data_IF_006160356151
#
_entry.id   IF_006160356151
#
_cell.length_a   1.000
_cell.length_b   1.000
_cell.length_c   1.000
_cell.angle_alpha   90.00
_cell.angle_beta   90.00
_cell.angle_gamma   90.00
#
_symmetry.space_group_name_H-M   'P 1'
#
loop_
_entity.id
_entity.type
_entity.pdbx_description
1 polymer ?
#
# COMPACT_ATOMS: atom_id res chain seq x y z
N UNK A 1 -33.47 34.11 -16.08
CA UNK A 1 -33.45 32.26 -15.43
C UNK A 1 -31.71 32.02 -15.03
N UNK A 2 -31.16 32.17 -13.70
CA UNK A 2 -30.48 32.40 -13.43
C UNK A 2 -29.67 30.61 -13.01
N UNK A 3 -28.32 30.45 -13.56
CA UNK A 3 -28.09 29.20 -13.09
C UNK A 3 -27.15 29.12 -11.45
N UNK A 4 -27.44 28.29 -10.38
CA UNK A 4 -26.82 28.21 -9.74
C UNK A 4 -25.32 27.68 -9.59
N UNK A 5 -24.55 28.46 -10.27
CA UNK A 5 -22.93 27.86 -9.87
C UNK A 5 -22.84 26.65 -8.41
N UNK A 6 -22.62 25.54 -8.51
CA UNK A 6 -21.93 24.34 -7.67
C UNK A 6 -20.58 24.85 -7.35
N UNK A 7 -20.24 25.32 -6.42
CA UNK A 7 -18.86 25.34 -6.00
C UNK A 7 -18.46 24.30 -4.75
N UNK A 8 -17.35 23.67 -5.42
CA UNK A 8 -17.02 22.32 -4.29
C UNK A 8 -16.11 23.23 -3.07
N UNK A 9 -16.85 23.33 -2.35
CA UNK A 9 -15.97 23.63 -1.08
C UNK A 9 -15.58 22.79 -0.49
N UNK A 10 -13.94 22.23 -0.63
CA UNK A 10 -13.39 20.94 -0.15
C UNK A 10 -13.03 20.86 1.36
N UNK A 11 -13.92 20.96 2.22
CA UNK A 11 -13.92 21.53 3.55
C UNK A 11 -12.48 20.56 4.18
N UNK A 12 -11.87 20.43 4.51
CA UNK A 12 -10.83 19.79 5.27
C UNK A 12 -11.54 18.95 6.12
N UNK A 13 -11.50 17.68 6.48
CA UNK A 13 -12.07 16.69 6.87
C UNK A 13 -10.37 16.24 7.85
N UNK A 14 -10.04 16.07 8.89
CA UNK A 14 -10.81 15.77 9.74
C UNK A 14 -9.76 15.80 11.05
N UNK A 15 -9.80 16.08 12.36
CA UNK A 15 -9.19 16.15 13.79
C UNK A 15 -9.51 14.44 13.69
N UNK A 16 -9.08 13.73 13.09
CA UNK A 16 -8.21 12.45 13.39
C UNK A 16 -7.02 12.45 14.05
N UNK A 17 -6.31 11.80 14.89
CA UNK A 17 -5.20 12.02 15.48
C UNK A 17 -4.35 11.78 14.10
N UNK A 18 -3.47 12.78 13.86
CA UNK A 18 -2.45 12.96 12.91
C UNK A 18 -1.32 12.22 13.57
N UNK A 19 -1.08 11.28 13.48
CA UNK A 19 -0.19 10.12 13.73
C UNK A 19 1.61 10.99 12.85
N UNK A 20 2.31 10.95 13.91
CA UNK A 20 3.53 11.48 14.00
C UNK A 20 4.39 10.42 13.51
N UNK A 21 4.25 11.32 11.86
CA UNK A 21 5.05 9.58 11.05
C UNK A 21 6.74 9.77 11.61
N UNK A 22 6.64 11.31 11.57
CA UNK A 22 8.40 11.72 12.29
C UNK A 22 8.68 10.80 13.43
N UNK A 23 8.03 10.87 14.42
CA UNK A 23 8.26 10.15 15.59
C UNK A 23 8.49 8.69 15.86
N UNK A 24 7.46 7.57 14.46
CA UNK A 24 7.55 6.41 13.97
C UNK A 24 8.98 6.30 13.61
N UNK A 25 9.43 7.27 12.59
CA UNK A 25 9.83 6.56 11.49
C UNK A 25 11.95 7.46 12.37
N UNK A 26 11.61 8.12 13.50
CA UNK A 26 13.09 7.92 14.20
C UNK A 26 12.98 6.60 15.24
N UNK A 27 11.78 6.13 15.85
CA UNK A 27 11.67 4.79 16.75
C UNK A 27 12.04 4.01 15.81
N UNK A 28 11.97 4.09 14.52
CA UNK A 28 12.79 2.53 14.19
C UNK A 28 14.59 2.70 13.66
N UNK A 29 14.27 4.09 13.40
CA UNK A 29 15.91 4.42 13.01
C UNK A 29 16.82 3.97 14.28
N UNK A 30 16.12 4.04 15.81
CA UNK A 30 17.04 4.10 16.47
C UNK A 30 17.17 2.90 17.19
N UNK A 31 16.82 1.46 16.37
CA UNK A 31 16.45 0.29 16.61
C UNK A 31 17.49 -1.01 15.51
N UNK A 32 17.75 -0.04 14.46
CA UNK A 32 18.20 -0.65 12.94
C UNK A 32 19.46 -0.93 13.83
N UNK A 33 20.66 0.12 14.60
CA UNK A 33 21.74 -0.04 14.97
C UNK A 33 21.99 -1.23 16.17
N UNK A 34 21.35 -2.24 16.43
CA UNK A 34 21.63 -3.47 17.35
C UNK A 34 21.42 -4.51 17.49
N UNK A 35 21.42 -5.23 16.21
CA UNK A 35 21.06 -6.73 16.14
C UNK A 35 22.46 -7.53 15.77
N UNK A 36 22.83 -8.57 15.61
CA UNK A 36 23.90 -9.37 15.47
C UNK A 36 23.40 -10.13 14.03
N UNK A 37 22.40 -10.30 13.66
CA UNK A 37 22.24 -10.79 12.40
C UNK A 37 22.54 -10.08 10.89
N UNK A 38 22.84 -10.19 9.98
CA UNK A 38 23.11 -9.38 8.37
C UNK A 38 21.67 -8.80 7.96
N UNK A 39 21.16 -8.14 9.27
CA UNK A 39 19.85 -8.03 8.34
C UNK A 39 20.42 -6.78 7.60
N UNK A 40 20.00 -7.22 6.09
CA UNK A 40 20.35 -5.32 5.01
C UNK A 40 19.73 -4.38 6.06
N UNK A 41 20.65 -3.60 6.52
CA UNK A 41 20.61 -1.71 6.51
C UNK A 41 19.48 -1.79 5.56
N UNK A 42 17.95 -1.07 6.31
CA UNK A 42 16.69 -0.93 5.73
C UNK A 42 17.50 0.52 5.86
N UNK A 43 17.45 1.23 4.27
CA UNK A 43 17.42 2.55 4.25
C UNK A 43 16.55 3.31 4.63
N UNK A 44 16.78 4.84 5.72
CA UNK A 44 16.07 5.52 6.18
C UNK A 44 14.95 5.87 4.85
N UNK A 45 15.17 5.67 3.81
CA UNK A 45 13.82 6.07 2.65
C UNK A 45 13.05 5.04 2.47
N UNK A 46 13.56 3.64 2.93
CA UNK A 46 12.69 2.56 3.07
C UNK A 46 11.94 2.93 3.85
N UNK A 47 12.34 3.15 4.98
CA UNK A 47 11.49 2.89 6.29
C UNK A 47 10.67 4.32 6.49
N UNK A 48 10.74 5.86 5.87
CA UNK A 48 9.97 6.28 5.35
C UNK A 48 8.89 6.09 4.45
N UNK A 49 9.48 5.43 3.12
CA UNK A 49 8.54 5.34 2.13
C UNK A 49 7.44 4.27 2.82
N UNK A 50 7.63 3.22 3.73
CA UNK A 50 6.78 2.40 4.37
C UNK A 50 5.62 3.05 5.54
N UNK A 51 6.05 3.93 5.75
CA UNK A 51 5.07 4.54 6.79
C UNK A 51 4.06 5.38 6.03
N UNK A 52 4.80 6.02 4.95
CA UNK A 52 3.80 7.09 4.11
C UNK A 52 3.20 5.64 3.08
N UNK A 53 3.37 4.79 2.76
CA UNK A 53 2.23 3.86 1.85
C UNK A 53 1.04 3.05 2.73
N UNK A 54 1.81 2.74 3.95
CA UNK A 54 1.12 2.92 5.63
C UNK A 54 -0.13 3.72 5.23
N UNK A 55 0.13 4.79 5.92
CA UNK A 55 -0.85 6.05 6.00
C UNK A 55 -1.46 6.18 4.96
N UNK A 56 -0.98 6.46 3.78
CA UNK A 56 -1.89 6.56 2.69
C UNK A 56 -2.78 5.13 2.09
N UNK A 57 -2.52 4.36 2.47
CA UNK A 57 -3.42 2.99 2.20
C UNK A 57 -4.64 2.99 3.20
N UNK A 58 -4.13 3.50 4.47
CA UNK A 58 -5.41 3.53 5.53
C UNK A 58 -6.28 4.81 5.43
N UNK A 59 -5.36 5.97 4.57
CA UNK A 59 -6.59 6.95 4.37
C UNK A 59 -7.62 6.30 3.21
N UNK A 60 -6.81 5.59 2.40
CA UNK A 60 -8.04 5.64 1.81
C UNK A 60 -9.06 4.29 2.03
N UNK A 61 -8.97 2.88 2.61
CA UNK A 61 -9.97 2.34 3.71
C UNK A 61 -10.64 3.14 3.91
N UNK A 62 -10.20 4.19 4.98
CA UNK A 62 -11.09 5.04 5.88
C UNK A 62 -12.10 5.43 4.60
N UNK A 63 -11.56 5.90 3.66
CA UNK A 63 -12.36 6.75 2.20
C UNK A 63 -13.54 5.95 1.99
N UNK A 64 -13.37 4.76 1.82
CA UNK A 64 -13.61 3.64 1.02
C UNK A 64 -15.27 3.46 2.07
N UNK A 65 -14.45 3.02 3.04
CA UNK A 65 -15.56 2.31 4.63
C UNK A 65 -16.27 3.02 4.31
N UNK A 66 -16.32 4.98 4.95
CA UNK A 66 -16.96 5.78 4.64
C UNK A 66 -17.97 6.25 3.22
N UNK A 67 -17.60 5.87 2.23
CA UNK A 67 -18.27 5.73 1.07
C UNK A 67 -19.23 4.84 1.33
N UNK A 68 -18.82 3.68 1.87
CA UNK A 68 -19.72 2.27 1.84
C UNK A 68 -21.14 2.46 3.20
N UNK A 69 -21.00 3.69 3.59
CA UNK A 69 -21.81 4.20 4.81
C UNK A 69 -21.49 3.24 5.80
N UNK A 70 -20.73 3.00 6.46
CA UNK A 70 -20.21 2.77 7.79
C UNK A 70 -20.15 3.33 8.64
N UNK A 71 -20.06 3.22 10.13
CA UNK A 71 -20.65 4.19 10.90
C UNK A 71 -18.92 5.24 11.39
N UNK A 72 -19.17 6.46 11.75
CA UNK A 72 -17.56 7.13 11.80
C UNK A 72 -16.67 6.52 12.84
N UNK A 73 -17.80 6.32 13.79
CA UNK A 73 -16.99 5.75 15.07
C UNK A 73 -16.42 4.40 15.15
N UNK A 74 -17.15 3.17 14.18
CA UNK A 74 -16.49 2.10 13.67
C UNK A 74 -15.06 2.36 12.72
N UNK A 75 -15.02 3.57 11.42
CA UNK A 75 -14.16 3.55 11.25
C UNK A 75 -13.15 4.24 11.38
N UNK A 76 -13.28 4.77 12.95
CA UNK A 76 -12.07 5.56 13.60
C UNK A 76 -11.82 4.58 14.95
N UNK A 77 -12.54 3.41 15.06
CA UNK A 77 -11.29 2.29 16.07
C UNK A 77 -10.89 1.50 14.88
N UNK A 78 -11.53 0.72 13.78
CA UNK A 78 -10.75 0.32 12.76
C UNK A 78 -9.14 0.67 12.23
N UNK A 79 -9.34 2.20 12.09
CA UNK A 79 -8.01 3.02 11.54
C UNK A 79 -7.12 3.03 12.89
N UNK A 80 -7.50 3.14 14.31
CA UNK A 80 -6.75 3.56 15.36
C UNK A 80 -6.35 2.21 15.58
N UNK A 81 -7.17 1.28 15.24
CA UNK A 81 -6.31 -0.38 15.50
C UNK A 81 -5.45 -0.68 14.70
N UNK A 82 -5.52 -0.66 13.21
CA UNK A 82 -4.61 -0.79 12.54
C UNK A 82 -3.39 0.10 12.78
N UNK A 83 -3.30 1.13 12.93
CA UNK A 83 -2.39 2.06 13.48
C UNK A 83 -1.53 1.79 14.61
N UNK A 84 -1.86 1.15 15.46
CA UNK A 84 -1.56 0.46 16.73
C UNK A 84 -0.78 -1.17 16.71
N UNK A 85 -1.03 -1.51 15.20
CA UNK A 85 -0.08 -2.52 14.91
C UNK A 85 1.24 -2.23 14.93
N UNK A 86 2.41 -3.22 16.03
CA UNK A 86 3.48 -2.60 16.12
C UNK A 86 4.52 -3.23 15.24
N UNK A 87 4.17 -4.87 14.71
CA UNK A 87 4.22 -5.26 13.48
C UNK A 87 4.04 -5.01 12.13
N UNK A 88 4.67 -4.47 11.91
CA UNK A 88 4.31 -3.41 10.21
C UNK A 88 4.31 -4.64 9.21
N UNK A 89 5.09 -5.84 9.66
CA UNK A 89 4.61 -6.87 8.22
C UNK A 89 3.07 -7.15 8.42
N UNK A 90 2.71 -7.30 9.88
CA UNK A 90 0.70 -7.46 9.86
C UNK A 90 0.32 -6.30 9.18
N UNK A 91 0.49 -5.37 9.72
CA UNK A 91 -0.19 -4.13 9.23
C UNK A 91 -0.24 -3.78 7.84
N UNK A 92 0.67 -3.98 7.35
CA UNK A 92 0.91 -3.99 5.46
C UNK A 92 -0.18 -5.31 4.87
N UNK A 93 -0.20 -6.97 5.15
CA UNK A 93 -0.65 -7.60 4.98
C UNK A 93 -2.11 -7.59 5.37
N UNK A 94 -2.58 -7.13 6.42
CA UNK A 94 -3.68 -6.28 6.06
C UNK A 94 -3.91 -5.39 5.34
N UNK A 95 -3.69 -5.06 4.92
CA UNK A 95 -3.29 -3.89 3.57
C UNK A 95 -3.29 -4.56 2.12
N UNK A 96 -3.27 -5.58 1.95
CA UNK A 96 -2.78 -6.02 1.06
C UNK A 96 -4.22 -6.77 0.02
N UNK A 97 -5.30 -6.61 0.36
CA UNK A 97 -6.89 -6.90 0.11
C UNK A 97 -6.70 -6.16 -1.37
N UNK A 98 -6.93 -7.06 -2.25
CA UNK A 98 -7.17 -5.93 -3.49
C UNK A 98 -8.88 -5.14 -3.76
N UNK A 99 -8.50 -3.97 -4.53
CA UNK A 99 -9.33 -3.01 -4.55
C UNK A 99 -11.24 -3.91 -4.62
N UNK A 100 -11.59 -4.71 -5.56
CA UNK A 100 -12.64 -5.49 -5.55
C UNK A 100 -12.99 -6.47 -4.43
N UNK A 101 -12.05 -6.40 -3.31
CA UNK A 101 -12.32 -7.23 -2.28
C UNK A 101 -12.78 -5.90 -1.18
N UNK A 102 -12.11 -5.43 -1.42
CA UNK A 102 -12.30 -4.23 -0.41
C UNK A 102 -13.99 -3.95 -0.12
N UNK A 103 -14.70 -3.59 -1.32
CA UNK A 103 -16.08 -3.17 -1.78
C UNK A 103 -16.92 -4.16 -1.06
N UNK A 104 -16.73 -5.32 -1.36
CA UNK A 104 -17.40 -6.96 -1.26
C UNK A 104 -17.42 -6.83 -0.02
N UNK A 105 -16.23 -7.01 1.28
CA UNK A 105 -16.20 -6.82 2.77
C UNK A 105 -16.59 -5.90 3.00
N UNK A 106 -16.68 -4.62 2.77
CA UNK A 106 -17.19 -3.29 3.31
C UNK A 106 -18.90 -3.69 3.60
N UNK A 107 -19.51 -4.46 2.20
CA UNK A 107 -20.84 -4.18 2.34
C UNK A 107 -20.92 -5.49 2.84
N UNK A 108 -20.35 -6.43 3.33
CA UNK A 108 -20.45 -7.81 4.04
C UNK A 108 -20.60 -7.37 5.75
N UNK A 109 -19.93 -6.23 6.04
CA UNK A 109 -19.81 -5.87 7.79
C UNK A 109 -20.90 -5.04 7.99
N UNK A 110 -21.15 -3.86 6.81
CA UNK A 110 -22.10 -3.48 6.86
C UNK A 110 -24.00 -4.29 6.94
N UNK A 111 -23.75 -4.82 6.41
CA UNK A 111 -24.89 -6.19 6.23
C UNK A 111 -24.86 -6.75 7.40
N UNK A 112 -23.74 -7.56 7.75
CA UNK A 112 -23.88 -7.76 9.65
C UNK A 112 -23.43 -7.31 10.77
N UNK A 113 -23.95 -6.26 10.11
CA UNK A 113 -23.23 -5.26 11.90
C UNK A 113 -22.32 -5.52 12.56
N UNK A 114 -20.95 -5.91 11.98
CA UNK A 114 -20.20 -6.40 12.70
C UNK A 114 -19.32 -4.86 13.30
N UNK A 115 -18.69 -5.55 14.80
CA UNK A 115 -17.99 -4.36 15.24
C UNK A 115 -16.63 -4.23 14.88
N UNK A 116 -15.64 -3.13 15.44
CA UNK A 116 -14.18 -3.28 15.08
C UNK A 116 -13.46 -4.49 15.07
N UNK A 117 -13.69 -4.86 16.07
CA UNK A 117 -12.91 -6.16 16.63
C UNK A 117 -13.00 -7.43 15.35
N UNK A 118 -14.07 -7.41 15.36
CA UNK A 118 -14.60 -8.55 14.32
C UNK A 118 -14.62 -8.40 13.23
N UNK A 119 -14.54 -6.92 12.32
CA UNK A 119 -13.92 -6.54 11.05
C UNK A 119 -12.51 -7.06 11.23
N UNK A 120 -11.43 -6.36 12.40
CA UNK A 120 -10.31 -6.89 11.98
C UNK A 120 -9.72 -8.37 12.28
N UNK A 121 -10.52 -9.15 12.96
CA UNK A 121 -10.30 -10.38 12.78
C UNK A 121 -10.95 -10.78 11.51
N UNK A 122 -12.02 -10.62 11.09
CA UNK A 122 -11.57 -11.31 9.90
C UNK A 122 -11.27 -10.61 8.25
N UNK A 123 -10.46 -9.48 8.39
CA UNK A 123 -9.79 -9.16 7.84
C UNK A 123 -7.96 -9.68 7.82
N UNK A 124 -7.65 -9.91 9.05
CA UNK A 124 -6.53 -11.14 9.04
C UNK A 124 -6.75 -12.40 8.99
N UNK A 125 -8.02 -13.12 8.85
CA UNK A 125 -8.19 -13.77 8.56
C UNK A 125 -8.13 -14.45 7.09
N UNK A 126 -8.66 -13.34 6.17
CA UNK A 126 -8.53 -12.87 4.81
C UNK A 126 -7.28 -13.13 4.51
N UNK A 127 -6.73 -12.27 4.91
CA UNK A 127 -5.65 -11.86 4.58
C UNK A 127 -4.72 -12.83 4.72
N UNK A 128 -4.13 -13.28 6.01
CA UNK A 128 -3.10 -14.35 6.61
C UNK A 128 -3.48 -15.98 5.73
N UNK A 129 -5.04 -16.30 6.16
CA UNK A 129 -5.42 -17.57 6.07
C UNK A 129 -5.81 -17.61 4.93
N UNK A 130 -6.68 -17.56 4.23
CA UNK A 130 -7.00 -17.56 2.89
C UNK A 130 -6.41 -17.20 1.81
N UNK A 131 -6.01 -15.84 1.50
CA UNK A 131 -5.15 -15.36 0.77
C UNK A 131 -4.31 -15.53 0.69
N UNK A 132 -3.03 -15.43 2.01
CA UNK A 132 -2.07 -15.29 2.16
C UNK A 132 -1.02 -14.34 0.97
N UNK A 133 -1.29 -13.33 1.57
CA UNK A 133 -1.22 -12.09 0.57
C UNK A 133 -0.11 -10.97 1.36
N UNK A 134 0.75 -10.78 0.41
CA UNK A 134 1.59 -9.43 0.58
C UNK A 134 1.43 -8.34 -0.09
N UNK A 135 1.86 -6.92 0.33
CA UNK A 135 2.34 -5.77 -0.67
C UNK A 135 3.44 -5.88 -1.53
N UNK A 136 3.01 -5.39 -2.58
CA UNK A 136 4.69 -4.74 -3.47
C UNK A 136 4.47 -3.11 -3.90
N UNK A 137 5.15 -3.04 -4.94
CA UNK A 137 5.09 -1.73 -5.34
C UNK A 137 5.41 -2.16 -7.07
N UNK A 138 4.73 -1.18 -8.09
CA UNK A 138 5.19 -1.74 -9.39
C UNK A 138 4.58 -0.47 -9.60
N UNK A 139 5.68 0.77 -10.51
CA UNK A 139 5.78 1.57 -11.10
C UNK A 139 5.29 1.65 -13.17
N UNK A 140 4.54 2.58 -13.46
CA UNK A 140 3.98 2.52 -14.74
C UNK A 140 4.07 4.59 -15.11
N UNK A 141 4.71 4.16 -16.68
CA UNK A 141 4.76 5.66 -16.90
C UNK A 141 3.07 6.10 -17.62
N UNK A 142 2.10 4.77 -17.62
CA UNK A 142 1.05 5.01 -18.06
C UNK A 142 -0.44 4.32 -16.98
N UNK A 143 -1.09 5.08 -17.10
CA UNK A 143 -2.34 4.90 -16.24
C UNK A 143 -2.85 3.33 -16.16
N UNK A 144 -2.56 2.87 -15.77
CA UNK A 144 -3.56 0.91 -15.48
C UNK A 144 -5.22 1.36 -15.04
N UNK A 145 -5.66 1.43 -16.28
CA UNK A 145 -7.16 1.15 -16.00
C UNK A 145 -7.86 0.47 -14.93
N UNK A 146 -9.22 0.05 -14.18
CA UNK A 146 -9.70 -0.46 -13.83
C UNK A 146 -10.62 -1.33 -15.22
N UNK A 147 -10.68 -2.55 -15.35
CA UNK A 147 -11.90 -3.40 -16.18
C UNK A 147 -12.99 -3.59 -15.74
N UNK A 148 -13.76 -3.51 -16.34
CA UNK A 148 -15.04 -4.46 -16.06
C UNK A 148 -15.28 -5.66 -16.92
N UNK A 149 -15.84 -6.58 -16.20
CA UNK A 149 -16.00 -7.95 -16.80
C UNK A 149 -17.86 -7.95 -16.69
N UNK A 150 -18.14 -7.46 -16.32
CA UNK A 150 -19.83 -7.18 -15.75
C UNK A 150 -20.41 -6.47 -15.04
N UNK A 151 -21.46 -6.02 -15.11
CA UNK A 151 -22.40 -5.02 -13.94
C UNK A 151 -21.69 -4.95 -12.93
N UNK A 152 -21.17 -5.78 -11.74
CA UNK A 152 -20.54 -5.67 -10.86
C UNK A 152 -19.22 -5.99 -10.37
N UNK A 153 -18.96 -6.37 -12.00
CA UNK A 153 -17.59 -7.06 -11.98
C UNK A 153 -16.25 -5.94 -12.09
N UNK A 154 -15.51 -5.32 -11.52
CA UNK A 154 -14.70 -4.62 -11.84
C UNK A 154 -13.31 -5.04 -11.29
N UNK A 155 -12.65 -5.34 -12.30
CA UNK A 155 -10.80 -6.05 -11.69
C UNK A 155 -10.44 -4.69 -11.92
N UNK A 156 -9.03 -4.91 -11.14
CA UNK A 156 -7.38 -3.54 -11.65
C UNK A 156 -6.54 -4.53 -10.85
N UNK A 157 -6.02 -4.98 -12.45
CA UNK A 157 -4.40 -5.75 -12.42
C UNK A 157 -3.53 -5.25 -12.92
N UNK A 158 -2.64 -5.57 -12.99
CA UNK A 158 -1.62 -5.21 -14.12
C UNK A 158 -1.30 -6.25 -14.68
N UNK A 159 -1.02 -6.55 -16.09
CA UNK A 159 -0.58 -7.94 -16.73
C UNK A 159 0.44 -8.32 -17.72
N UNK A 160 1.32 -9.09 -17.42
CA UNK A 160 2.46 -9.47 -18.03
C UNK A 160 2.62 -8.88 -19.34
N UNK A 161 2.53 -7.55 -19.68
CA UNK A 161 2.67 -7.22 -21.16
C UNK A 161 3.42 -6.35 -20.98
N UNK A 162 4.29 -5.84 -19.83
CA UNK A 162 5.40 -5.03 -19.95
C UNK A 162 6.82 -5.56 -20.05
N UNK A 163 7.40 -4.67 -20.86
CA UNK A 163 8.60 -5.21 -20.64
C UNK A 163 9.51 -5.01 -19.78
N UNK A 164 10.41 -5.70 -19.09
CA UNK A 164 11.38 -4.99 -17.93
C UNK A 164 12.40 -5.63 -18.78
N UNK A 165 13.48 -4.57 -18.63
CA UNK A 165 14.48 -5.39 -17.93
C UNK A 165 15.55 -6.30 -17.07
N UNK A 166 13.89 -6.80 -15.98
CA UNK A 166 14.41 -8.18 -15.43
C UNK A 166 14.09 -9.23 -16.12
N UNK A 167 13.28 -9.38 -17.02
CA UNK A 167 13.01 -10.56 -17.59
C UNK A 167 13.28 -10.57 -19.43
N UNK A 168 13.53 -11.83 -19.86
CA UNK A 168 13.63 -11.70 -21.42
C UNK A 168 11.94 -11.96 -22.05
N UNK A 169 10.71 -12.29 -21.25
CA UNK A 169 9.33 -12.16 -21.24
C UNK A 169 8.71 -11.42 -20.67
N UNK A 170 7.80 -10.71 -21.67
CA UNK A 170 6.48 -9.91 -20.69
C UNK A 170 5.95 -10.43 -19.61
N UNK A 171 6.28 -9.41 -18.23
CA UNK A 171 5.80 -10.41 -16.87
C UNK A 171 5.69 -9.04 -16.17
N UNK A 172 4.37 -9.29 -15.49
CA UNK A 172 3.94 -8.43 -14.62
C UNK A 172 5.67 -8.01 -13.34
N UNK A 173 5.57 -6.93 -12.88
CA UNK A 173 6.45 -6.86 -11.66
C UNK A 173 6.47 -6.39 -10.83
N UNK A 174 7.09 -6.41 -9.69
CA UNK A 174 7.02 -5.55 -8.33
C UNK A 174 8.01 -5.64 -7.80
N UNK A 175 8.46 -4.37 -6.75
CA UNK A 175 9.67 -4.60 -5.76
C UNK A 175 9.08 -4.54 -4.53
N UNK A 176 9.89 -5.04 -3.55
CA UNK A 176 9.23 -4.97 -1.97
C UNK A 176 9.26 -3.83 -1.46
N UNK A 177 10.18 -2.93 -1.54
CA UNK A 177 10.66 -1.25 -1.24
C UNK A 177 11.16 -0.13 -2.10
N UNK A 178 10.92 0.74 -1.19
CA UNK A 178 11.35 2.42 -1.80
C UNK A 178 12.46 2.17 -3.10
N UNK A 179 13.81 1.91 -2.46
CA UNK A 179 14.86 1.36 -2.90
C UNK A 179 14.71 1.02 -4.15
N UNK A 180 14.14 -0.19 -3.99
CA UNK A 180 14.66 -1.54 -5.33
C UNK A 180 13.53 -0.74 -6.18
N UNK A 181 12.74 0.07 -6.22
CA UNK A 181 11.73 -0.04 -6.77
C UNK A 181 12.31 0.03 -8.62
N UNK A 182 11.89 -0.45 -9.36
CA UNK A 182 12.08 -0.78 -11.03
C UNK A 182 11.47 0.80 -11.20
N UNK A 183 12.10 1.74 -12.17
CA UNK A 183 12.12 2.98 -12.36
C UNK A 183 12.11 2.62 -14.14
N UNK A 184 11.06 2.19 -14.53
CA UNK A 184 11.32 2.87 -15.88
C UNK A 184 11.29 4.31 -16.14
N UNK A 185 11.83 4.41 -17.62
CA UNK A 185 12.33 5.85 -18.32
C UNK A 185 10.53 7.01 -18.05
N UNK A 186 10.59 7.27 -16.93
CA UNK A 186 9.78 8.30 -16.72
C UNK A 186 8.29 7.81 -16.21
N UNK A 187 8.12 6.87 -14.59
CA UNK A 187 7.51 6.42 -14.35
C UNK A 187 6.48 7.69 -13.83
N UNK A 188 5.31 7.61 -14.08
CA UNK A 188 4.40 8.55 -13.05
C UNK A 188 3.42 8.27 -12.20
N UNK A 189 2.75 6.55 -12.00
CA UNK A 189 2.06 6.44 -11.51
C UNK A 189 2.84 5.23 -10.49
N UNK A 190 2.54 4.84 -9.15
CA UNK A 190 3.01 4.13 -8.25
C UNK A 190 1.97 2.76 -8.00
N UNK A 191 1.94 1.64 -8.11
CA UNK A 191 0.86 0.80 -7.72
C UNK A 191 1.02 0.06 -6.54
N UNK A 192 0.33 0.38 -5.87
CA UNK A 192 0.58 -0.79 -4.53
C UNK A 192 0.03 -2.08 -5.15
N UNK A 193 0.24 -3.22 -5.34
CA UNK A 193 -0.13 -4.86 -5.68
C UNK A 193 -0.12 -5.77 -4.42
N UNK A 194 -1.01 -6.93 -4.69
CA UNK A 194 -1.07 -7.57 -3.77
C UNK A 194 -0.27 -8.71 -4.52
N UNK A 195 0.49 -9.32 -4.01
CA UNK A 195 1.66 -10.34 -4.40
C UNK A 195 1.21 -11.86 -3.44
N UNK A 196 1.21 -12.64 -3.91
CA UNK A 196 0.39 -14.33 -3.13
C UNK A 196 1.70 -14.86 -2.63
N UNK A 197 1.78 -15.22 -1.26
CA UNK A 197 2.25 -16.21 -0.76
C UNK A 197 3.57 -16.88 -1.49
N UNK A 198 2.84 -17.61 -2.39
CA UNK A 198 3.18 -18.56 -3.81
C UNK A 198 4.46 -18.07 -4.35
N UNK A 199 4.02 -16.83 -4.74
CA UNK A 199 4.55 -15.71 -5.51
C UNK A 199 5.78 -15.45 -4.44
N UNK A 200 5.30 -14.67 -3.50
CA UNK A 200 6.54 -14.28 -2.75
C UNK A 200 7.57 -15.50 -2.46
N UNK A 201 7.12 -16.36 -1.96
CA UNK A 201 8.07 -17.84 -1.50
C UNK A 201 8.89 -18.23 -2.73
N UNK A 202 8.44 -18.31 -3.89
CA UNK A 202 8.69 -19.17 -4.69
C UNK A 202 9.57 -18.15 -5.95
N UNK A 203 8.74 -16.76 -6.34
CA UNK A 203 9.26 -16.18 -7.57
C UNK A 203 9.78 -14.64 -6.77
N UNK A 204 10.62 -14.69 -5.69
CA UNK A 204 11.39 -13.53 -5.52
C UNK A 204 12.54 -13.58 -6.13
N UNK A 205 13.20 -12.83 -6.50
CA UNK A 205 14.43 -12.06 -7.14
C UNK A 205 15.25 -11.84 -5.94
N UNK A 206 16.62 -11.90 -4.87
CA UNK A 206 16.89 -10.72 -4.56
C UNK A 206 17.87 -10.29 -5.45
N UNK A 207 18.07 -8.78 -5.41
CA UNK A 207 18.75 -8.03 -6.26
C UNK A 207 19.62 -7.21 -5.27
N UNK A 208 20.74 -7.37 -5.06
CA UNK A 208 21.79 -6.72 -4.16
C UNK A 208 23.23 -6.32 -5.21
N UNK A 209 23.50 -5.40 -6.25
CA UNK A 209 24.27 -4.84 -7.02
C UNK A 209 25.10 -3.80 -6.71
N UNK A 210 26.10 -3.38 -6.76
CA UNK A 210 27.08 -2.42 -6.16
C UNK A 210 26.14 -0.85 -7.03
N UNK A 211 25.16 -0.98 -8.31
CA UNK A 211 24.46 0.23 -9.06
C UNK A 211 23.03 -0.12 -8.48
N UNK A 212 22.44 -0.85 -7.62
CA UNK A 212 20.81 -1.61 -7.37
C UNK A 212 20.84 -1.52 -5.79
N UNK A 213 19.98 -0.75 -5.27
CA UNK A 213 19.74 -0.79 -3.74
C UNK A 213 19.43 -2.25 -3.55
N UNK A 214 19.34 -2.86 -2.25
CA UNK A 214 19.13 -4.18 -2.06
C UNK A 214 17.08 -4.35 -1.48
N UNK A 215 16.77 -5.39 -2.10
CA UNK A 215 15.38 -5.70 -2.58
C UNK A 215 15.07 -6.66 -3.48
N UNK A 216 13.87 -6.97 -2.97
CA UNK A 216 13.37 -8.24 -3.62
C UNK A 216 12.58 -7.68 -5.16
N UNK A 217 13.06 -8.54 -6.08
CA UNK A 217 11.39 -8.29 -7.19
C UNK A 217 10.88 -9.30 -7.77
N UNK A 218 9.69 -9.44 -7.62
CA UNK A 218 8.82 -10.80 -7.89
C UNK A 218 7.97 -10.37 -9.47
N UNK A 219 7.50 -11.26 -10.23
CA UNK A 219 7.38 -11.19 -11.40
C UNK A 219 6.41 -12.35 -10.97
N UNK A 220 5.35 -12.10 -11.89
CA UNK A 220 4.51 -12.89 -12.11
C UNK A 220 2.83 -12.63 -13.66
N UNK A 221 2.32 -13.61 -13.81
CA UNK A 221 1.69 -13.40 -14.85
C UNK A 221 0.40 -11.98 -15.05
N UNK A 222 -0.14 -11.72 -13.48
CA UNK A 222 -0.53 -11.05 -13.16
C UNK A 222 -0.45 -10.49 -11.78
N UNK A 223 -0.52 -9.23 -11.89
CA UNK A 223 -0.65 -9.09 -10.28
C UNK A 223 -1.85 -7.90 -10.09
N UNK A 224 -2.28 -7.98 -8.81
CA UNK A 224 -3.74 -6.96 -8.45
C UNK A 224 -3.58 -6.15 -7.77
N UNK A 225 -4.33 -4.93 -8.68
CA UNK A 225 -3.81 -3.36 -7.66
C UNK A 225 -4.66 -3.46 -6.38
N UNK A 226 -3.92 -2.62 -5.67
CA UNK A 226 -4.86 -2.39 -4.19
C UNK A 226 -5.36 -1.23 -4.64
N UNK A 227 -3.92 -0.31 -4.82
CA UNK A 227 -4.11 1.25 -4.81
C UNK A 227 -3.12 1.57 -5.93
N UNK A 228 -4.01 3.30 -6.61
CA UNK A 228 -2.56 3.85 -7.25
C UNK A 228 -2.37 5.34 -6.13
N UNK A 229 -0.83 5.57 -6.59
CA UNK A 229 -0.43 6.64 -6.14
C UNK A 229 0.11 7.42 -7.01
N UNK A 230 0.06 8.68 -7.62
CA UNK A 230 0.90 9.58 -7.68
C UNK A 230 2.59 9.54 -7.58
N UNK A 231 3.36 9.38 -8.24
CA UNK A 231 5.03 8.82 -7.62
C UNK A 231 5.71 9.75 -7.31
N UNK A 232 5.38 11.10 -8.40
CA UNK A 232 6.22 12.12 -7.78
C UNK A 232 5.84 12.78 -6.49
N UNK A 233 5.05 12.67 -6.21
CA UNK A 233 4.10 13.42 -4.44
C UNK A 233 4.67 12.44 -3.39
N UNK A 234 4.96 10.73 -3.92
CA UNK A 234 5.60 9.96 -3.20
C UNK A 234 6.87 10.18 -2.88
N UNK A 235 7.23 10.50 -3.64
CA UNK A 235 8.80 11.01 -3.35
C UNK A 235 9.66 12.03 -2.89
N UNK A 236 8.52 12.71 -3.43
CA UNK A 236 8.50 14.02 -2.39
C UNK A 236 8.14 14.35 -1.24
N UNK A 237 7.33 13.22 -0.47
CA UNK A 237 7.02 13.23 0.76
C UNK A 237 7.87 12.04 1.90
N UNK A 238 8.78 11.00 0.82
CA UNK A 238 9.68 10.46 1.42
C UNK A 238 10.62 11.07 1.96
N UNK A 239 11.45 12.02 1.23
CA UNK A 239 12.73 12.93 0.88
C UNK A 239 12.23 14.06 2.18
N UNK A 240 11.01 14.46 2.02
CA UNK A 240 10.84 15.45 3.42
C UNK A 240 10.91 14.75 4.65
N UNK A 241 10.33 13.70 4.91
CA UNK A 241 10.36 12.71 6.16
C UNK A 241 11.64 12.49 6.56
N UNK A 242 11.99 12.22 5.59
CA UNK A 242 13.68 11.56 5.79
C UNK A 242 14.56 12.70 6.34
N UNK A 243 14.59 13.91 5.59
CA UNK A 243 15.28 15.06 6.09
C UNK A 243 14.64 15.71 7.34
N UNK A 244 13.66 15.44 7.58
CA UNK A 244 12.95 16.32 9.04
C UNK A 244 13.60 15.36 9.89
N UNK A 245 13.39 13.44 9.89
CA UNK A 245 14.07 12.72 10.82
C UNK A 245 15.53 12.91 11.19
N UNK A 246 16.23 13.20 10.30
CA UNK A 246 17.81 13.41 10.53
C UNK A 246 18.32 14.58 10.98
N UNK A 247 17.43 15.40 11.11
CA UNK A 247 17.84 17.17 11.52
C UNK A 247 16.95 16.98 12.50
N UNK A 248 16.61 16.08 13.43
CA UNK A 248 16.14 16.56 14.55
C UNK A 248 16.28 15.33 15.52
#
# INVERSE_FOLDING_TARGET
MANPEMSPDIQKVSDQPTIDLVARIKKQFSFSGRGEYQEIEESHEDVAFREVMIARMVDKITAEMKNGGLDEKLIDQITVNIHGIEDHELATRLLALPFELWKRKIDYYKKEGLDAEAILDDLMETTMNIRKSYIGFHTSPNKITKSKSGPDEVTWGIKGTEYSDLSPVPQAYASSNFSSLYREKGPRYLYVVSIPQETWDERRTYINTRSRPVGYHFNANALSVVEEFDLDEIDKEVEELTQRAEAA
#
